data_IF_464235368246
#
_entry.id   IF_464235368246
#
_cell.length_a   1.000
_cell.length_b   1.000
_cell.length_c   1.000
_cell.angle_alpha   90.00
_cell.angle_beta   90.00
_cell.angle_gamma   90.00
#
_symmetry.space_group_name_H-M   'P 1'
#
loop_
_entity.id
_entity.type
_entity.pdbx_description
1 polymer ?
#
# COMPACT_ATOMS: atom_id res chain seq x y z
N UNK A 1 -6.68 -0.55 20.11
CA UNK A 1 -5.91 -1.30 18.79
C UNK A 1 -7.51 -1.75 17.77
N UNK A 2 -6.75 -1.63 16.55
CA UNK A 2 -7.62 -1.98 15.43
C UNK A 2 -7.34 -3.59 15.48
N UNK A 3 -8.66 -4.67 15.52
CA UNK A 3 -8.47 -5.61 15.79
C UNK A 3 -8.44 -6.14 14.05
N UNK A 4 -7.64 -5.95 13.15
CA UNK A 4 -7.37 -6.41 11.98
C UNK A 4 -6.64 -7.53 12.26
N UNK A 5 -5.76 -8.02 10.75
CA UNK A 5 -5.28 -8.79 10.49
C UNK A 5 -4.98 -8.35 9.07
N UNK A 6 -3.47 -8.46 8.35
CA UNK A 6 -2.92 -8.27 6.93
C UNK A 6 -2.87 -10.02 6.25
N UNK A 7 -2.97 -9.82 4.78
CA UNK A 7 -3.29 -10.76 3.90
C UNK A 7 -2.82 -10.72 2.35
N UNK A 8 -1.39 -10.97 2.06
CA UNK A 8 -0.73 -10.95 1.00
C UNK A 8 -1.65 -11.29 -0.29
N UNK A 9 -2.25 -10.80 -1.00
CA UNK A 9 -3.23 -11.00 -2.23
C UNK A 9 -2.82 -11.97 -2.66
N UNK A 10 -3.33 -12.92 -3.50
CA UNK A 10 -3.00 -14.40 -3.98
C UNK A 10 -3.97 -14.64 -5.00
N UNK A 11 -2.95 -15.26 -6.23
CA UNK A 11 -3.93 -15.18 -7.37
C UNK A 11 -5.80 -16.00 -6.92
N UNK A 12 -6.72 -14.97 -7.85
CA UNK A 12 -7.94 -15.50 -7.34
C UNK A 12 -8.44 -14.20 -6.81
N UNK A 13 -7.36 -13.12 -6.41
CA UNK A 13 -8.00 -11.91 -5.66
C UNK A 13 -8.01 -10.84 -6.92
N UNK A 14 -7.92 -11.39 -8.01
CA UNK A 14 -8.28 -9.59 -9.27
C UNK A 14 -9.28 -9.45 -9.31
N UNK A 15 -10.32 -9.80 -8.94
CA UNK A 15 -11.32 -9.31 -9.09
C UNK A 15 -11.71 -8.31 -7.88
N UNK A 16 -11.15 -8.56 -6.59
CA UNK A 16 -11.17 -7.97 -5.09
C UNK A 16 -10.42 -6.55 -5.35
N UNK A 17 -9.42 -7.20 -5.50
CA UNK A 17 -8.26 -5.87 -5.80
C UNK A 17 -8.87 -4.85 -7.12
N UNK A 18 -9.30 -5.31 -7.77
CA UNK A 18 -9.80 -4.19 -8.90
C UNK A 18 -11.55 -3.33 -8.07
N UNK A 19 -12.45 -4.19 -7.15
CA UNK A 19 -12.93 -3.50 -6.53
C UNK A 19 -12.58 -2.51 -5.46
N UNK A 20 -11.32 -2.38 -5.07
CA UNK A 20 -10.69 -1.31 -3.99
C UNK A 20 -10.32 -0.49 -4.69
N UNK A 21 -9.50 -0.46 -6.31
CA UNK A 21 -9.01 0.23 -7.14
C UNK A 21 -10.14 1.27 -7.79
N UNK A 22 -11.43 0.20 -8.08
CA UNK A 22 -12.38 1.25 -8.34
C UNK A 22 -13.02 2.21 -7.37
N UNK A 23 -12.89 1.48 -5.88
CA UNK A 23 -13.83 2.25 -4.84
C UNK A 23 -12.85 3.50 -4.40
N UNK A 24 -11.33 3.42 -4.51
CA UNK A 24 -10.58 4.64 -4.71
C UNK A 24 -10.73 5.75 -5.68
N UNK A 25 -10.75 5.40 -6.57
CA UNK A 25 -11.10 5.75 -8.52
C UNK A 25 -12.49 7.07 -7.90
N UNK A 26 -13.72 6.13 -7.53
CA UNK A 26 -14.82 6.52 -7.03
C UNK A 26 -14.68 8.09 -6.15
N UNK A 27 -14.06 7.50 -4.96
CA UNK A 27 -14.06 8.35 -4.07
C UNK A 27 -13.16 9.71 -4.62
N UNK A 28 -12.12 9.41 -5.42
CA UNK A 28 -11.37 10.39 -5.85
C UNK A 28 -11.60 11.37 -6.85
N UNK A 29 -13.02 10.77 -7.44
CA UNK A 29 -13.85 11.25 -8.57
C UNK A 29 -13.17 11.28 -10.11
N UNK A 30 -12.71 10.12 -9.73
CA UNK A 30 -11.49 9.25 -11.07
C UNK A 30 -11.82 8.59 -11.51
N UNK A 31 -13.36 7.57 -11.48
CA UNK A 31 -13.71 5.77 -11.85
C UNK A 31 -13.50 6.39 -13.17
N UNK A 32 -13.82 7.11 -13.91
CA UNK A 32 -13.98 7.35 -15.58
C UNK A 32 -12.54 6.72 -16.31
N UNK A 33 -11.31 7.08 -15.06
CA UNK A 33 -10.21 6.84 -15.88
C UNK A 33 -9.69 5.27 -15.40
N UNK A 34 -9.88 4.33 -14.73
CA UNK A 34 -9.93 2.82 -14.57
C UNK A 34 -9.86 2.10 -15.59
N UNK A 35 -9.02 1.73 -15.99
CA UNK A 35 -9.60 0.79 -17.21
C UNK A 35 -8.37 -0.49 -17.22
N UNK A 36 -7.73 -0.75 -15.69
CA UNK A 36 -7.47 -1.93 -15.19
C UNK A 36 -8.55 -3.20 -15.62
N UNK A 37 -8.25 -4.61 -15.78
CA UNK A 37 -8.67 -5.67 -15.82
C UNK A 37 -8.13 -6.62 -14.92
N UNK A 38 -9.28 -7.88 -14.43
CA UNK A 38 -9.02 -8.68 -13.64
C UNK A 38 -7.44 -9.27 -14.33
N UNK A 39 -7.81 -9.50 -15.59
CA UNK A 39 -6.62 -10.22 -16.36
C UNK A 39 -5.16 -9.54 -16.24
N UNK A 40 -5.44 -7.87 -16.65
CA UNK A 40 -4.19 -6.94 -16.45
C UNK A 40 -3.71 -7.03 -15.27
N UNK A 41 -4.47 -7.42 -14.33
CA UNK A 41 -3.90 -7.02 -12.59
C UNK A 41 -3.16 -8.10 -11.97
N UNK A 42 -3.73 -9.77 -12.74
CA UNK A 42 -2.84 -10.56 -13.15
C UNK A 42 -1.62 -11.09 -13.50
N UNK A 43 -1.56 -10.32 -14.73
CA UNK A 43 -0.71 -10.41 -15.34
C UNK A 43 0.61 -9.40 -14.57
N UNK A 44 0.43 -8.45 -14.19
CA UNK A 44 1.44 -7.34 -13.61
C UNK A 44 1.75 -7.87 -12.14
N UNK A 45 0.66 -8.11 -10.89
CA UNK A 45 1.06 -8.47 -9.71
C UNK A 45 1.53 -10.06 -9.45
N UNK A 46 0.17 -11.12 -10.43
CA UNK A 46 0.46 -12.18 -9.98
C UNK A 46 2.02 -12.67 -10.97
N UNK A 47 2.02 -12.40 -11.99
CA UNK A 47 3.02 -13.45 -12.85
C UNK A 47 4.27 -13.01 -13.08
N UNK A 48 4.23 -11.05 -13.91
CA UNK A 48 5.33 -10.45 -13.43
C UNK A 48 5.94 -10.11 -12.53
N UNK A 49 5.45 -9.85 -10.87
CA UNK A 49 5.29 -9.25 -10.05
C UNK A 49 5.86 -8.37 -9.48
N UNK A 50 5.31 -7.60 -10.30
CA UNK A 50 5.95 -5.80 -10.13
C UNK A 50 4.98 -5.06 -9.36
N UNK A 51 4.09 -5.33 -8.87
CA UNK A 51 3.07 -4.98 -8.00
C UNK A 51 2.93 -5.97 -7.10
N UNK A 52 2.69 -5.39 -5.75
CA UNK A 52 2.35 -6.20 -4.18
C UNK A 52 1.07 -5.00 -3.94
N UNK A 53 0.06 -6.63 -3.73
CA UNK A 53 -0.99 -6.03 -2.90
C UNK A 53 -1.49 -6.74 -1.48
N UNK A 54 -1.39 -6.09 -0.35
CA UNK A 54 -1.75 -6.68 0.83
C UNK A 54 -3.44 -5.97 1.31
N UNK A 55 -3.84 -6.42 1.84
CA UNK A 55 -5.51 -6.83 2.50
C UNK A 55 -5.21 -6.14 4.07
N UNK A 56 -6.19 -5.74 4.58
CA UNK A 56 -6.64 -5.34 6.00
C UNK A 56 -7.78 -6.17 6.23
N UNK A 57 -7.72 -6.90 7.24
CA UNK A 57 -8.99 -7.86 7.31
C UNK A 57 -9.63 -7.56 8.74
N UNK A 58 -10.92 -7.87 8.70
CA UNK A 58 -11.16 -7.55 9.81
C UNK A 58 -12.41 -9.09 9.79
N UNK A 59 -12.38 -10.28 10.61
CA UNK A 59 -13.19 -10.87 10.29
C UNK A 59 -13.37 -11.76 9.46
N UNK A 60 -12.39 -11.76 9.03
CA UNK A 60 -12.22 -12.67 7.39
C UNK A 60 -12.55 -11.34 5.75
N UNK A 61 -12.89 -10.57 6.32
CA UNK A 61 -13.80 -9.44 5.64
C UNK A 61 -12.51 -8.53 4.97
N UNK A 62 -12.49 -8.39 4.01
CA UNK A 62 -11.85 -7.36 3.66
C UNK A 62 -11.64 -5.61 3.52
N UNK A 63 -11.42 -5.29 4.27
CA UNK A 63 -11.63 -3.72 5.07
C UNK A 63 -10.70 -2.31 4.50
N UNK A 64 -9.64 -3.01 3.77
CA UNK A 64 -8.80 -2.17 2.92
C UNK A 64 -7.86 -2.91 2.15
N UNK A 65 -7.12 -2.26 1.66
CA UNK A 65 -5.79 -2.28 1.24
C UNK A 65 -4.77 -1.34 0.51
N UNK A 66 -3.86 -2.15 0.40
CA UNK A 66 -2.30 -0.97 0.13
C UNK A 66 -2.09 -1.75 -1.29
N UNK A 67 -1.55 -1.02 -2.46
CA UNK A 67 -0.78 -1.80 -3.52
C UNK A 67 0.66 -1.23 -3.68
N UNK A 68 2.09 -1.69 -3.53
CA UNK A 68 3.11 -0.98 -3.68
C UNK A 68 3.98 -1.71 -4.47
N UNK A 69 5.27 -0.98 -4.48
CA UNK A 69 6.21 -1.99 -5.38
C UNK A 69 7.37 -1.78 -4.81
N UNK A 70 8.20 -2.02 -5.25
CA UNK A 70 9.77 -1.74 -4.59
C UNK A 70 10.74 -0.41 -5.79
N UNK A 71 10.80 0.72 -5.47
CA UNK A 71 11.80 1.75 -6.02
C UNK A 71 13.22 1.38 -5.88
N UNK A 72 14.43 2.35 -5.99
CA UNK A 72 15.49 1.81 -5.74
C UNK A 72 15.95 4.00 -5.34
N UNK A 73 16.64 3.28 -4.42
CA UNK A 73 17.47 4.96 -3.93
C UNK A 73 19.18 4.74 -4.09
N UNK A 74 19.03 5.32 -5.41
CA UNK A 74 20.92 5.31 -5.59
C UNK A 74 21.83 6.11 -4.25
N UNK A 75 21.17 7.00 -3.25
CA UNK A 75 21.71 7.09 -2.42
C UNK A 75 22.47 6.08 -1.51
N UNK A 76 21.08 5.65 -1.09
CA UNK A 76 21.27 4.67 0.10
C UNK A 76 21.69 3.35 -0.65
N UNK A 77 21.93 3.25 -1.89
CA UNK A 77 21.99 1.83 -2.59
C UNK A 77 21.32 0.41 -2.33
N UNK A 78 20.27 0.81 -1.94
CA UNK A 78 19.67 -0.40 -1.85
C UNK A 78 17.66 0.07 -2.42
N UNK A 79 16.88 -0.98 -1.91
CA UNK A 79 15.38 -1.01 -2.75
C UNK A 79 14.91 -0.35 -1.26
N UNK A 80 13.70 0.87 -2.00
CA UNK A 80 12.78 1.44 -1.41
C UNK A 80 11.51 0.68 -1.34
N UNK A 81 10.66 0.85 -0.84
CA UNK A 81 9.15 0.60 -0.68
C UNK A 81 8.49 1.67 -1.58
N UNK A 82 7.93 2.15 -2.55
CA UNK A 82 6.45 2.90 -2.60
C UNK A 82 5.31 2.44 -2.84
N UNK A 83 4.81 2.95 -1.85
CA UNK A 83 3.26 3.12 -1.21
C UNK A 83 2.43 3.54 -2.79
N UNK A 84 1.91 2.81 -3.69
CA UNK A 84 0.87 3.76 -4.50
C UNK A 84 -0.17 3.99 -3.86
N UNK A 85 -0.74 2.88 -3.36
CA UNK A 85 -2.30 3.49 -3.12
C UNK A 85 -2.69 2.58 -2.15
N UNK A 86 -3.45 3.53 -1.15
CA UNK A 86 -3.84 2.94 0.75
C UNK A 86 -5.60 3.54 0.62
N UNK A 87 -6.02 2.29 0.70
CA UNK A 87 -7.58 3.00 0.85
C UNK A 87 -8.24 1.68 1.81
N UNK A 88 -9.19 2.52 2.79
CA UNK A 88 -10.07 2.01 3.72
C UNK A 88 -11.53 2.13 3.33
N UNK A 89 -12.08 0.83 3.19
CA UNK A 89 -13.67 1.39 2.98
C UNK A 89 -14.30 2.62 3.45
N UNK A 90 -15.31 3.58 3.23
CA UNK A 90 -15.57 4.40 3.95
C UNK A 90 -16.32 4.30 4.85
N UNK A 91 -16.97 2.50 5.02
CA UNK A 91 -17.90 2.67 5.82
C UNK A 91 -16.73 2.12 7.01
N UNK A 92 -15.45 1.99 7.03
CA UNK A 92 -14.22 1.61 8.00
C UNK A 92 -13.63 2.28 8.90
N UNK A 93 -14.02 3.59 8.11
CA UNK A 93 -12.90 4.63 8.54
C UNK A 93 -12.95 5.23 9.84
N UNK A 94 -12.05 5.86 10.20
CA UNK A 94 -12.05 6.23 11.96
C UNK A 94 -11.66 5.06 12.80
N UNK A 95 -11.24 4.48 12.32
CA UNK A 95 -10.93 3.02 13.17
C UNK A 95 -9.59 2.51 13.41
N UNK A 96 -9.01 3.18 12.74
CA UNK A 96 -7.70 3.03 12.78
C UNK A 96 -6.58 2.22 11.85
N UNK A 97 -7.70 1.45 10.61
CA UNK A 97 -6.87 0.29 10.21
C UNK A 97 -6.09 0.91 8.92
N UNK A 98 -6.33 2.26 8.71
CA UNK A 98 -5.37 3.01 7.49
C UNK A 98 -3.86 2.96 8.29
N UNK A 99 -3.85 3.73 9.64
CA UNK A 99 -2.66 3.29 10.42
C UNK A 99 -1.73 1.92 10.67
N UNK A 100 -3.14 1.29 10.87
CA UNK A 100 -2.52 -0.33 11.04
C UNK A 100 -1.47 -0.79 10.01
N UNK A 101 -2.18 -0.38 8.64
CA UNK A 101 -1.83 -1.05 7.23
C UNK A 101 -0.75 0.15 7.46
N UNK A 102 -0.74 1.42 7.36
CA UNK A 102 1.25 1.47 7.14
C UNK A 102 1.83 0.84 7.81
N UNK A 103 1.48 0.83 9.22
CA UNK A 103 2.49 -0.05 10.34
C UNK A 103 2.93 -0.98 9.66
N UNK A 104 2.15 -1.77 8.90
CA UNK A 104 2.23 -3.06 8.45
C UNK A 104 3.42 -3.18 7.41
N UNK A 105 3.01 -1.96 6.17
CA UNK A 105 4.15 -1.34 5.14
C UNK A 105 5.48 -1.35 5.43
N UNK A 106 5.52 -0.33 7.13
CA UNK A 106 6.75 -0.27 7.62
C UNK A 106 7.77 -1.45 7.95
N UNK A 107 6.77 -2.65 8.45
CA UNK A 107 7.40 -3.41 9.16
C UNK A 107 8.13 -4.38 7.86
N UNK A 108 7.13 -4.17 6.58
CA UNK A 108 7.31 -4.79 5.81
C UNK A 108 8.86 -4.46 4.67
N UNK A 109 9.17 -2.95 5.13
CA UNK A 109 10.23 -2.51 4.78
C UNK A 109 11.09 -2.90 5.07
N UNK A 110 11.27 -2.72 6.65
CA UNK A 110 12.24 -3.46 7.62
C UNK A 110 13.14 -4.35 6.97
N UNK A 111 11.89 -5.17 7.19
CA UNK A 111 12.03 -6.76 7.42
C UNK A 111 12.91 -7.21 5.77
N UNK A 112 12.46 -6.57 4.85
CA UNK A 112 13.50 -6.59 3.65
C UNK A 112 14.60 -6.27 3.31
N UNK A 113 14.96 -5.47 4.88
CA UNK A 113 16.11 -4.55 4.41
C UNK A 113 16.13 -3.36 3.50
N UNK A 114 14.98 -2.61 3.02
CA UNK A 114 14.49 -1.66 1.82
C UNK A 114 14.98 -0.27 3.26
N UNK A 115 15.46 0.52 2.20
CA UNK A 115 15.90 1.77 3.02
C UNK A 115 14.79 2.89 3.36
N UNK A 116 13.65 2.97 2.24
CA UNK A 116 12.96 3.83 3.08
C UNK A 116 11.19 3.20 2.16
N UNK A 117 10.27 3.96 2.74
CA UNK A 117 8.81 3.91 2.53
C UNK A 117 8.89 5.09 2.01
N UNK A 118 7.80 5.01 0.75
CA UNK A 118 7.25 6.56 0.39
C UNK A 118 6.10 6.68 -0.41
N UNK A 119 5.20 7.44 0.02
CA UNK A 119 4.10 8.12 -0.95
C UNK A 119 3.65 9.20 -1.49
N UNK A 120 2.89 9.17 -2.14
CA UNK A 120 2.76 10.52 -2.99
C UNK A 120 0.61 10.81 -2.51
N UNK A 121 0.93 12.15 -1.68
CA UNK A 121 -0.02 12.36 -1.41
C UNK A 121 -1.03 13.02 -2.65
N UNK A 122 -2.46 13.28 -2.68
CA UNK A 122 -3.12 13.99 -3.07
C UNK A 122 -3.07 14.92 -3.87
N UNK A 123 -2.79 15.87 -2.97
CA UNK A 123 -2.52 17.35 -3.22
C UNK A 123 -1.02 17.71 -3.51
N UNK A 124 -0.55 17.25 -4.33
CA UNK A 124 1.04 16.73 -4.40
C UNK A 124 1.73 17.24 -3.41
N UNK A 125 1.72 16.51 -2.45
CA UNK A 125 2.69 15.93 -1.32
C UNK A 125 3.17 14.65 -1.21
N UNK A 126 4.63 14.93 -1.47
CA UNK A 126 5.38 13.57 -1.42
C UNK A 126 5.80 12.63 -0.26
N UNK A 127 5.38 12.34 0.85
CA UNK A 127 5.80 11.94 2.22
C UNK A 127 6.36 10.57 2.19
N UNK A 128 8.18 10.92 2.79
CA UNK A 128 8.61 9.94 3.14
C UNK A 128 9.55 9.76 4.29
N UNK A 129 9.46 8.16 5.02
CA UNK A 129 9.63 7.95 6.19
C UNK A 129 10.72 6.68 5.90
N UNK A 130 12.03 7.08 6.84
CA UNK A 130 13.28 6.73 6.58
C UNK A 130 13.72 5.60 7.55
N UNK A 131 14.05 4.82 7.54
CA UNK A 131 14.07 3.92 8.51
C UNK A 131 15.55 3.44 8.70
N UNK A 132 16.15 3.39 10.13
CA UNK A 132 16.97 2.99 10.50
C UNK A 132 17.62 1.56 10.84
N UNK A 133 18.66 1.28 10.77
CA UNK A 133 18.85 -0.23 10.66
C UNK A 133 18.21 -1.01 11.77
N UNK A 134 18.10 -0.62 13.33
CA UNK A 134 18.12 -0.94 14.43
C UNK A 134 16.82 -1.23 15.20
N UNK A 135 15.55 -0.12 14.00
CA UNK A 135 14.64 0.06 14.57
C UNK A 135 13.44 0.03 13.94
N UNK A 136 12.77 -0.96 14.32
CA UNK A 136 11.10 -0.81 13.60
C UNK A 136 10.21 0.43 13.41
N UNK A 137 10.87 1.86 14.07
CA UNK A 137 10.14 2.69 14.10
C UNK A 137 10.42 3.56 12.59
N UNK A 138 9.49 4.16 12.45
CA UNK A 138 9.23 5.14 11.20
C UNK A 138 9.49 6.27 11.88
N UNK A 139 10.26 6.74 11.19
CA UNK A 139 10.73 8.20 11.32
C UNK A 139 10.08 9.60 10.36
N UNK A 140 8.86 10.26 10.51
CA UNK A 140 8.87 11.25 9.89
C UNK A 140 9.46 11.96 9.06
N UNK A 141 9.79 12.62 8.29
CA UNK A 141 10.55 13.56 8.08
C UNK A 141 9.63 14.93 7.83
N UNK A 142 10.76 15.85 8.38
CA UNK A 142 9.99 17.04 8.44
C UNK A 142 9.58 17.79 7.44
N UNK A 143 10.31 17.28 5.71
CA UNK A 143 9.44 17.65 4.75
C UNK A 143 8.91 16.47 4.16
N UNK A 144 8.02 17.31 3.63
CA UNK A 144 6.87 16.62 2.82
C UNK A 144 7.01 17.50 1.42
N UNK A 145 7.18 16.41 0.40
CA UNK A 145 7.69 16.66 -0.70
C UNK A 145 6.50 16.53 -1.62
#
# INVERSE_FOLDING_TARGET
MPNCTFRPAVPGDEELILSFIRALADYEHMSGQVVATPEILREWIFEKKTAEVIFAEVEGKAVGYALFFHNFSTFLGRAGVYLEDLFILPEERGKGYGKALLKELARITVERGCGRLEWFFFFFYRASIDFYTKKMSAVPMDEWT
#
